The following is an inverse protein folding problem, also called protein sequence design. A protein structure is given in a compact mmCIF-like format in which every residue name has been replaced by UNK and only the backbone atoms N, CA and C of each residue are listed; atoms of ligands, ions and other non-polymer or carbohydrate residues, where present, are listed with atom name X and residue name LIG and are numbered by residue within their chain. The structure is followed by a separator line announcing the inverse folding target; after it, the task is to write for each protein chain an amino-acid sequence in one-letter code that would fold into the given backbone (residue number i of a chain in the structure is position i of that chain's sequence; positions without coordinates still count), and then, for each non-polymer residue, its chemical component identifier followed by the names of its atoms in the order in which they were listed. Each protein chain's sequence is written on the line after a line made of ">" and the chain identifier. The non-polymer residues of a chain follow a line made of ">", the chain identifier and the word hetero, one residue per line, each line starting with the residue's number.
data_IF_235391160382
#
_entry.id   IF_235391160382
#
_cell.length_a   1.000
_cell.length_b   1.000
_cell.length_c   1.000
_cell.angle_alpha   90.00
_cell.angle_beta   90.00
_cell.angle_gamma   90.00
#
_symmetry.space_group_name_H-M   'P 1'
#
loop_
_entity.id
_entity.type
_entity.pdbx_description
1 polymer ?
#
# COMPACT_ATOMS: atom_id res chain seq x y z
N UNK A 1 21.46 11.05 -17.95
CA UNK A 1 20.76 9.90 -18.73
C UNK A 1 19.46 8.72 -17.87
N UNK A 2 18.72 10.06 -17.21
CA UNK A 2 18.07 9.60 -15.87
C UNK A 2 16.49 9.22 -15.89
N UNK A 3 15.83 10.14 -17.23
CA UNK A 3 14.43 10.09 -17.15
C UNK A 3 13.64 8.21 -17.99
N UNK A 4 14.25 8.11 -18.27
CA UNK A 4 14.01 6.10 -18.12
C UNK A 4 14.07 5.12 -17.63
N UNK A 5 14.51 5.24 -16.29
CA UNK A 5 14.30 4.60 -15.39
C UNK A 5 12.63 4.59 -14.52
N UNK A 6 11.88 5.66 -14.53
CA UNK A 6 10.88 6.03 -13.78
C UNK A 6 10.01 5.77 -14.69
N UNK A 7 9.55 5.68 -16.18
CA UNK A 7 8.94 5.53 -17.20
C UNK A 7 8.40 3.63 -17.53
N UNK A 8 9.59 3.28 -17.00
CA UNK A 8 9.89 1.78 -17.16
C UNK A 8 8.60 1.13 -15.84
N UNK A 9 8.68 1.42 -15.03
CA UNK A 9 8.15 1.10 -13.69
C UNK A 9 6.85 1.30 -13.62
N UNK A 10 6.27 2.55 -14.01
CA UNK A 10 5.05 3.07 -13.71
C UNK A 10 4.62 2.28 -15.43
N UNK A 11 4.81 2.73 -16.24
CA UNK A 11 4.45 1.68 -17.52
C UNK A 11 4.10 0.26 -17.01
N UNK A 12 4.76 -0.49 -16.71
CA UNK A 12 4.83 -2.04 -16.23
C UNK A 12 4.03 -2.50 -15.42
N UNK A 13 3.06 -1.32 -14.27
CA UNK A 13 2.71 -1.31 -13.24
C UNK A 13 1.24 -0.98 -14.06
N UNK A 14 1.51 0.04 -14.51
CA UNK A 14 -0.26 0.58 -15.47
C UNK A 14 -0.80 -0.73 -16.55
N UNK A 15 0.39 -1.36 -17.40
CA UNK A 15 -0.33 -2.10 -18.04
C UNK A 15 -0.58 -3.48 -16.86
N UNK A 16 0.03 -4.04 -16.16
CA UNK A 16 -0.84 -5.24 -15.10
C UNK A 16 -1.76 -4.56 -14.67
N UNK A 17 -1.89 -3.47 -13.88
CA UNK A 17 -3.43 -3.54 -13.46
C UNK A 17 -4.40 -3.43 -14.06
N UNK A 18 -3.99 -2.61 -15.83
CA UNK A 18 -5.08 -2.34 -16.45
C UNK A 18 -5.57 -3.92 -17.07
N UNK A 19 -4.82 -5.11 -16.81
CA UNK A 19 -4.95 -6.49 -17.22
C UNK A 19 -6.33 -7.07 -16.31
N UNK A 20 -5.82 -6.60 -15.26
CA UNK A 20 -6.92 -6.97 -13.84
C UNK A 20 -6.13 -8.40 -13.20
N UNK A 21 -5.33 -8.95 -13.65
CA UNK A 21 -4.52 -10.04 -13.43
C UNK A 21 -3.57 -9.83 -11.65
N UNK A 22 -4.98 -9.90 -10.95
CA UNK A 22 -3.82 -10.07 -9.39
C UNK A 22 -2.54 -10.67 -9.39
N UNK A 23 -2.73 -11.89 -9.71
CA UNK A 23 -1.23 -12.51 -9.75
C UNK A 23 -0.22 -12.38 -10.51
N UNK A 24 -0.28 -11.95 -11.57
CA UNK A 24 0.54 -11.00 -12.33
C UNK A 24 0.74 -9.71 -11.42
N UNK A 25 0.35 -8.75 -11.02
CA UNK A 25 0.41 -7.78 -10.09
C UNK A 25 1.11 -8.30 -8.87
N UNK A 26 0.93 -9.39 -8.17
CA UNK A 26 1.71 -9.85 -6.83
C UNK A 26 3.38 -10.24 -7.39
N UNK A 27 3.07 -10.56 -8.53
CA UNK A 27 4.37 -11.37 -8.74
C UNK A 27 5.09 -9.82 -9.36
N UNK A 28 4.86 -8.88 -9.98
CA UNK A 28 5.54 -7.80 -10.14
C UNK A 28 5.87 -7.40 -8.91
N UNK A 29 4.89 -7.03 -8.01
CA UNK A 29 5.31 -6.72 -6.57
C UNK A 29 6.47 -6.82 -5.85
N UNK A 30 6.13 -8.82 -5.97
CA UNK A 30 7.05 -9.28 -5.31
C UNK A 30 8.52 -9.39 -5.59
N UNK A 31 8.71 -9.22 -7.35
CA UNK A 31 9.93 -8.96 -7.99
C UNK A 31 10.72 -7.51 -7.79
N UNK A 32 9.99 -6.43 -7.39
CA UNK A 32 10.36 -5.10 -7.57
C UNK A 32 10.96 -4.62 -5.98
N UNK A 33 9.81 -4.95 -5.16
CA UNK A 33 9.31 -4.45 -3.83
C UNK A 33 8.75 -2.87 -4.03
N UNK A 34 8.45 -2.47 -3.06
CA UNK A 34 7.72 -1.31 -3.38
C UNK A 34 7.91 -0.20 -3.76
N UNK A 35 7.50 0.39 -4.82
CA UNK A 35 8.20 1.40 -5.84
C UNK A 35 6.90 2.32 -5.81
N UNK A 36 6.02 2.66 -4.71
CA UNK A 36 5.24 3.91 -4.87
C UNK A 36 5.56 5.15 -5.09
N UNK A 37 6.67 5.23 -4.65
CA UNK A 37 7.49 6.88 -5.05
C UNK A 37 7.97 6.79 -6.80
N UNK A 38 7.98 5.57 -7.33
CA UNK A 38 8.48 5.89 -8.63
C UNK A 38 7.21 6.08 -9.83
N UNK A 39 6.24 5.24 -9.58
CA UNK A 39 5.13 5.98 -10.02
C UNK A 39 3.73 6.85 -10.22
N UNK A 40 3.10 6.54 -11.18
CA UNK A 40 2.23 8.09 -11.01
C UNK A 40 1.18 7.87 -9.88
N UNK A 41 0.54 8.92 -9.72
CA UNK A 41 -0.48 8.79 -8.75
C UNK A 41 -1.74 8.12 -9.08
N UNK A 42 -2.03 8.38 -10.43
CA UNK A 42 -3.38 6.81 -10.82
C UNK A 42 -2.67 5.09 -11.18
N UNK A 43 -1.84 5.13 -11.28
CA UNK A 43 -1.18 3.98 -11.06
C UNK A 43 -0.99 3.58 -9.86
N UNK A 44 -0.42 4.22 -8.48
CA UNK A 44 0.05 4.08 -7.39
C UNK A 44 -1.43 3.89 -6.85
N UNK A 45 -2.59 4.71 -6.86
CA UNK A 45 -3.83 4.68 -6.45
C UNK A 45 -4.55 3.14 -6.76
N UNK A 46 -3.91 2.85 -7.91
CA UNK A 46 -5.09 1.48 -8.26
C UNK A 46 -3.89 0.54 -7.58
N UNK A 47 -2.58 0.73 -7.61
CA UNK A 47 -1.75 -0.59 -6.82
C UNK A 47 -2.21 -0.94 -5.39
N UNK A 48 -2.09 0.42 -4.94
CA UNK A 48 -2.82 0.68 -3.54
C UNK A 48 -4.23 0.18 -3.17
N UNK A 49 -5.24 -0.07 -4.22
CA UNK A 49 -5.87 -0.53 -3.74
C UNK A 49 -6.27 -2.02 -4.18
N UNK A 50 -5.42 -2.24 -4.71
CA UNK A 50 -5.13 -3.92 -4.93
C UNK A 50 -4.42 -4.40 -3.43
N UNK A 51 -3.30 -3.64 -3.33
CA UNK A 51 -2.77 -4.07 -1.80
C UNK A 51 -3.74 -4.06 -0.63
N UNK A 52 -4.87 -3.29 -1.08
CA UNK A 52 -5.87 -3.18 0.75
C UNK A 52 -6.86 -4.46 0.04
N UNK A 53 -7.07 -4.89 -1.40
CA UNK A 53 -7.75 -6.17 -1.47
C UNK A 53 -6.89 -7.59 -1.00
N UNK A 54 -5.58 -7.25 -0.66
CA UNK A 54 -4.53 -8.41 -0.46
C UNK A 54 -4.41 -8.53 0.72
N UNK A 55 -4.52 -7.43 1.63
CA UNK A 55 -4.23 -7.43 2.94
C UNK A 55 -4.84 -7.94 3.97
N UNK A 56 -5.66 -8.93 3.47
CA UNK A 56 -6.69 -10.48 3.98
C UNK A 56 -5.85 -11.82 3.82
N UNK A 57 -4.78 -11.56 2.63
CA UNK A 57 -4.36 -12.65 1.95
C UNK A 57 -3.07 -13.07 2.80
N UNK A 58 -2.81 -14.05 3.69
CA UNK A 58 -1.68 -14.68 5.20
C UNK A 58 -0.53 -14.27 3.88
N UNK A 59 -0.58 -14.78 2.46
CA UNK A 59 0.91 -14.91 1.48
C UNK A 59 1.37 -14.03 1.08
N UNK A 60 0.36 -12.96 1.09
CA UNK A 60 0.75 -11.13 0.47
C UNK A 60 0.57 -10.16 1.80
N UNK A 61 0.77 -10.93 3.23
CA UNK A 61 0.71 -9.73 4.12
C UNK A 61 2.13 -8.95 3.91
N UNK A 62 3.05 -10.05 4.01
CA UNK A 62 4.67 -9.05 3.93
C UNK A 62 4.86 -8.10 3.14
N UNK A 63 4.16 -8.50 2.03
CA UNK A 63 3.88 -7.66 0.70
C UNK A 63 3.56 -6.94 1.07
N UNK A 64 2.08 -6.87 1.21
CA UNK A 64 1.30 -5.39 1.50
C UNK A 64 1.80 -4.63 2.80
N UNK A 65 2.14 -4.77 3.50
CA UNK A 65 3.01 -4.42 4.57
C UNK A 65 4.05 -3.38 3.95
N UNK A 66 4.92 -3.96 3.29
CA UNK A 66 6.72 -3.42 2.54
C UNK A 66 5.73 -2.44 1.80
N UNK A 67 4.37 -2.22 1.11
CA UNK A 67 3.92 -1.47 0.46
C UNK A 67 3.42 -0.01 1.17
N UNK A 68 2.92 -0.76 2.05
CA UNK A 68 1.99 -0.03 3.09
C UNK A 68 2.89 0.80 4.04
N UNK A 69 3.97 0.57 4.51
CA UNK A 69 5.80 1.47 4.78
C UNK A 69 6.03 1.64 4.25
N UNK A 70 6.14 1.96 2.96
CA UNK A 70 6.36 2.80 1.58
C UNK A 70 5.50 3.88 1.99
N UNK A 71 4.38 4.05 1.80
CA UNK A 71 3.21 4.80 1.99
C UNK A 71 3.52 5.84 3.21
N UNK A 72 3.90 5.15 4.39
CA UNK A 72 3.63 6.39 5.45
C UNK A 72 4.91 7.19 5.33
N UNK A 73 5.86 6.15 4.83
CA UNK A 73 7.26 7.12 4.40
C UNK A 73 6.99 8.18 4.17
N UNK A 74 6.06 8.21 2.35
CA UNK A 74 5.72 8.90 1.71
C UNK A 74 4.49 10.13 2.01
N UNK A 75 3.99 9.88 2.60
CA UNK A 75 2.81 10.61 3.29
C UNK A 75 3.63 11.71 4.44
N UNK A 76 4.10 11.04 5.24
CA UNK A 76 5.20 11.87 6.09
C UNK A 76 6.07 12.55 5.62
N UNK A 77 6.49 12.29 4.57
CA UNK A 77 7.68 13.44 4.24
C UNK A 77 6.91 14.21 2.94
N UNK A 78 5.71 14.18 2.42
CA UNK A 78 5.63 14.78 1.16
C UNK A 78 3.98 15.44 1.73
N UNK A 79 3.44 14.37 2.93
CA UNK A 79 2.08 15.48 3.05
C UNK A 79 0.60 14.58 3.18
N UNK A 80 -0.41 14.68 3.66
CA UNK A 80 -1.22 13.89 3.67
C UNK A 80 -2.08 13.76 2.14
N UNK A 81 -1.92 14.82 1.42
CA UNK A 81 -2.68 14.58 0.07
C UNK A 81 -1.58 14.16 -1.29
N UNK A 82 -0.03 13.26 -0.34
CA UNK A 82 0.49 12.35 -1.21
C UNK A 82 -0.29 11.77 -2.37
N UNK A 83 0.41 11.30 -3.58
CA UNK A 83 -0.67 10.40 -4.23
C UNK A 83 -1.73 10.37 -4.45
N UNK A 84 -2.74 11.35 -4.13
CA UNK A 84 -3.70 12.15 -4.69
C UNK A 84 -5.22 10.70 -4.28
N UNK A 85 -4.87 10.04 -2.88
CA UNK A 85 -5.51 8.69 -2.65
C UNK A 85 -6.48 9.62 -2.13
N UNK A 86 -7.79 8.95 -3.00
CA UNK A 86 -9.16 9.06 -2.45
C UNK A 86 -9.44 8.97 -1.26
N UNK A 87 -10.32 9.87 -0.27
CA UNK A 87 -10.72 8.98 1.11
C UNK A 87 -11.46 8.28 0.98
N UNK A 88 -12.08 7.66 0.59
CA UNK A 88 -12.68 6.27 0.46
C UNK A 88 -11.54 5.01 0.23
N UNK A 89 -11.21 5.29 -0.11
CA UNK A 89 -9.38 4.41 -0.52
C UNK A 89 -8.20 4.15 1.05
N UNK A 90 -8.71 5.84 1.37
CA UNK A 90 -7.59 5.77 2.47
C UNK A 90 -8.61 5.32 3.95
N UNK A 91 -9.75 4.89 3.94
CA UNK A 91 -10.78 4.37 4.80
C UNK A 91 -10.52 3.22 5.11
N UNK A 92 -10.83 2.59 3.42
CA UNK A 92 -10.82 1.23 2.82
C UNK A 92 -9.31 0.88 3.46
N UNK A 93 -8.21 1.32 3.08
CA UNK A 93 -7.17 0.61 3.68
C UNK A 93 -6.99 0.93 5.27
N UNK A 94 -7.03 1.45 5.81
CA UNK A 94 -7.09 1.74 7.20
C UNK A 94 -7.91 0.62 7.92
N UNK A 95 -9.31 0.19 7.59
CA UNK A 95 -10.47 -0.67 7.89
C UNK A 95 -9.51 -2.20 7.89
N UNK A 96 -9.30 -2.49 6.22
CA UNK A 96 -8.82 -3.43 6.13
C UNK A 96 -7.39 -4.35 6.93
N UNK A 97 -6.52 -3.06 7.18
CA UNK A 97 -5.20 -3.20 7.82
C UNK A 97 -5.54 -3.04 9.31
N UNK A 98 -6.14 -2.78 10.02
CA UNK A 98 -7.17 -2.90 11.26
C UNK A 98 -7.28 -4.52 11.87
N UNK A 99 -8.72 -4.50 10.50
CA UNK A 99 -8.98 -6.09 10.51
C UNK A 99 -7.93 -7.52 10.07
N UNK A 100 -6.95 -6.88 9.75
CA UNK A 100 -5.74 -7.98 9.15
C UNK A 100 -4.24 -7.86 10.25
N UNK A 101 -4.28 -6.68 10.52
CA UNK A 101 -3.94 -6.96 11.80
C UNK A 101 -4.07 -7.42 13.14
N UNK A 102 -5.28 -8.13 13.65
CA UNK A 102 -6.09 -8.44 14.66
C UNK A 102 -6.47 -10.19 13.93
N UNK A 103 -6.37 -10.06 12.65
CA UNK A 103 -6.62 -12.00 12.07
C UNK A 103 -5.15 -12.63 11.87
N UNK A 104 -4.22 -11.80 11.33
CA UNK A 104 -2.76 -12.23 10.87
C UNK A 104 -1.67 -11.58 11.44
N UNK A 105 -1.14 -12.64 12.14
CA UNK A 105 0.23 -12.16 12.73
C UNK A 105 1.11 -11.77 11.80
N UNK A 106 1.89 -10.72 11.47
CA UNK A 106 3.20 -10.82 10.53
C UNK A 106 4.07 -11.72 10.79
N UNK A 107 4.86 -12.14 9.52
CA UNK A 107 5.58 -13.28 9.64
C UNK A 107 6.98 -12.72 10.75
N UNK A 108 7.49 -14.00 11.48
CA UNK A 108 8.35 -13.90 12.25
C UNK A 108 9.29 -13.56 11.88
N UNK A 109 9.92 -13.83 10.71
CA UNK A 109 11.04 -12.41 10.06
C UNK A 109 11.02 -11.22 9.65
N UNK A 110 9.74 -10.97 9.94
CA UNK A 110 9.33 -9.22 9.41
C UNK A 110 9.91 -8.36 10.59
N UNK A 111 10.77 -7.83 9.64
CA UNK A 111 11.70 -6.55 10.59
C UNK A 111 11.23 -5.36 9.78
N UNK A 112 9.95 -5.11 9.38
CA UNK A 112 9.56 -3.77 9.25
C UNK A 112 8.97 -3.02 10.26
N UNK A 113 7.83 -2.12 10.45
CA UNK A 113 7.33 -1.29 10.89
C UNK A 113 5.68 -2.12 11.38
N UNK A 114 5.12 -2.11 12.64
CA UNK A 114 4.23 -3.31 13.04
C UNK A 114 2.79 -3.05 12.01
N UNK A 115 2.17 -3.67 11.79
CA UNK A 115 1.09 -3.44 11.23
C UNK A 115 0.09 -2.01 12.19
N UNK A 116 0.08 -2.38 13.14
CA UNK A 116 -0.59 -1.52 14.23
C UNK A 116 -0.07 -0.24 14.29
N UNK A 117 1.16 -0.09 13.95
CA UNK A 117 1.95 1.22 14.35
C UNK A 117 1.53 1.62 12.83
N UNK A 118 1.86 0.86 11.81
CA UNK A 118 1.19 1.53 9.87
C UNK A 118 0.03 2.04 10.32
N UNK A 119 -0.75 1.38 10.40
CA UNK A 119 -2.11 1.64 10.90
C UNK A 119 -2.56 3.36 11.76
N UNK A 120 -1.44 3.34 12.31
CA UNK A 120 -1.81 4.59 13.98
C UNK A 120 -1.30 5.89 13.21
N UNK A 121 -0.08 5.36 12.10
CA UNK A 121 0.52 6.33 11.32
C UNK A 121 0.01 6.92 10.57
N UNK A 122 -0.57 6.13 9.14
CA UNK A 122 -1.66 6.53 8.28
C UNK A 122 -2.77 7.22 9.08
N UNK A 123 -3.57 7.24 9.96
CA UNK A 123 -4.57 7.43 10.19
C UNK A 123 -4.45 8.93 10.89
N UNK A 124 -3.18 8.74 11.54
CA UNK A 124 -2.77 10.33 12.21
C UNK A 124 -2.68 11.13 11.01
N UNK A 125 -2.33 10.42 10.13
CA UNK A 125 -1.63 11.74 8.90
C UNK A 125 -2.55 11.75 8.27
N UNK A 126 -3.48 11.41 8.22
CA UNK A 126 -4.70 11.32 6.93
C UNK A 126 -5.81 11.78 7.82
N UNK A 127 -5.81 12.07 9.39
CA UNK A 127 -6.57 12.76 10.70
C UNK A 127 -8.07 11.86 10.41
N UNK A 128 -7.35 10.87 10.29
CA UNK A 128 -8.70 9.67 10.29
C UNK A 128 -8.86 8.89 11.41
N UNK A 129 -9.86 8.90 12.70
CA UNK A 129 -10.25 8.23 13.65
C UNK A 129 -10.70 7.21 13.71
N UNK A 130 -9.61 6.28 14.08
CA UNK A 130 -9.89 4.62 14.05
C UNK A 130 -10.91 4.45 14.67
N UNK A 131 -11.41 5.24 15.93
CA UNK A 131 -12.94 4.60 16.81
C UNK A 131 -13.90 4.39 15.96
N UNK A 132 -13.56 4.83 14.52
CA UNK A 132 -15.08 3.68 13.67
C UNK A 132 -15.12 2.52 13.26
N UNK A 133 -13.68 2.30 13.38
CA UNK A 133 -13.59 0.25 13.11
C UNK A 133 -14.29 -0.51 14.25
N UNK A 134 -14.35 0.12 15.48
CA UNK A 134 -14.15 -1.12 16.46
C UNK A 134 -15.68 -0.90 16.97
N UNK A 135 -16.93 -1.45 16.00
CA UNK A 135 -17.98 -1.05 16.23
C UNK A 135 -18.61 -2.42 15.00
#
# INVERSE_FOLDING_TARGET
>A
MDALKMGDMDTAYAEVVSTGDDFLLVKLMDRTGPVADQLSNETACEVLHAVTQFLMEQNLFDVCLSWIQQLVELVLENGPDTLGIPMELKKELLLNLHEASTEIDPPADWEGVTPDQLLMQLASAWGIELQQFDK
#
